data_IF_637843180311
#
_entry.id   IF_637843180311
#
_cell.length_a   1.000
_cell.length_b   1.000
_cell.length_c   1.000
_cell.angle_alpha   90.00
_cell.angle_beta   90.00
_cell.angle_gamma   90.00
#
_symmetry.space_group_name_H-M   'P 1'
#
loop_
_entity.id
_entity.type
_entity.pdbx_description
1 polymer ?
#
# COMPACT_ATOMS: atom_id res chain seq x y z
N UNK A 1 67.28 16.80 -44.51
CA UNK A 1 65.59 16.10 -43.71
C UNK A 1 66.24 14.71 -44.21
N UNK A 2 66.47 14.05 -43.18
CA UNK A 2 67.01 12.12 -43.19
C UNK A 2 65.58 11.40 -43.54
N UNK A 3 65.99 10.30 -44.29
CA UNK A 3 64.92 9.19 -44.88
C UNK A 3 64.31 8.55 -43.79
N UNK A 4 64.99 8.79 -42.22
CA UNK A 4 64.41 8.15 -41.07
C UNK A 4 63.23 9.17 -40.64
N UNK A 5 62.87 10.06 -40.43
CA UNK A 5 61.36 11.18 -40.43
C UNK A 5 60.64 10.33 -41.22
N UNK A 6 60.56 10.24 -42.36
CA UNK A 6 59.55 9.93 -43.60
C UNK A 6 58.84 8.39 -42.96
N UNK A 7 59.60 6.80 -42.31
CA UNK A 7 59.45 6.12 -41.93
C UNK A 7 58.60 6.11 -40.93
N UNK A 8 58.83 7.37 -39.74
CA UNK A 8 57.99 7.39 -38.27
C UNK A 8 56.30 7.53 -39.23
N UNK A 9 56.20 8.40 -39.83
CA UNK A 9 54.95 8.96 -40.53
C UNK A 9 54.13 8.22 -41.28
N UNK A 10 54.51 6.75 -41.30
CA UNK A 10 53.63 5.81 -42.09
C UNK A 10 52.98 4.62 -41.11
N UNK A 11 53.86 5.04 -39.65
CA UNK A 11 53.07 4.56 -38.42
C UNK A 11 52.54 5.62 -37.83
N UNK A 12 50.86 6.06 -38.24
CA UNK A 12 50.08 6.68 -37.69
C UNK A 12 49.94 6.09 -36.79
N UNK A 13 49.85 6.19 -35.21
CA UNK A 13 49.60 6.15 -34.20
C UNK A 13 47.67 6.34 -33.88
N UNK A 14 47.35 6.90 -34.68
CA UNK A 14 46.38 7.29 -35.09
C UNK A 14 45.42 5.62 -35.83
N UNK A 15 46.15 5.44 -36.84
CA UNK A 15 46.23 4.41 -37.60
C UNK A 15 45.92 3.18 -36.99
N UNK A 16 46.61 2.67 -36.14
CA UNK A 16 46.98 1.76 -35.00
C UNK A 16 46.13 1.83 -34.14
N UNK A 17 45.77 2.75 -33.40
CA UNK A 17 44.35 3.07 -32.42
C UNK A 17 43.35 2.79 -33.42
N UNK A 18 43.16 3.29 -34.27
CA UNK A 18 41.63 3.06 -35.27
C UNK A 18 41.41 1.48 -35.64
N UNK A 19 42.49 0.58 -36.14
CA UNK A 19 42.90 -0.64 -36.26
C UNK A 19 42.17 -1.88 -35.50
N UNK A 20 43.16 -1.15 -33.75
CA UNK A 20 42.43 -2.04 -32.81
C UNK A 20 41.21 -1.60 -31.86
N UNK A 21 41.10 -0.69 -32.05
CA UNK A 21 39.51 -0.27 -32.22
C UNK A 21 37.68 -0.52 -32.86
N UNK A 22 38.83 -0.64 -33.88
CA UNK A 22 37.38 -1.59 -34.89
C UNK A 22 37.54 -2.57 -34.73
N UNK A 23 38.39 -3.36 -34.24
CA UNK A 23 38.65 -5.06 -34.72
C UNK A 23 38.15 -5.27 -33.10
N UNK A 24 37.82 -4.58 -32.26
CA UNK A 24 37.22 -4.34 -30.94
C UNK A 24 35.75 -4.17 -31.10
N UNK A 25 35.16 -2.86 -31.84
CA UNK A 25 33.59 -2.55 -32.33
C UNK A 25 33.18 -3.44 -33.01
N UNK A 26 34.05 -4.39 -33.78
CA UNK A 26 33.34 -5.31 -35.10
C UNK A 26 33.10 -6.77 -33.95
N UNK A 27 33.94 -7.02 -33.00
CA UNK A 27 33.43 -8.20 -32.22
C UNK A 27 32.42 -7.71 -31.06
N UNK A 28 32.46 -6.96 -30.71
CA UNK A 28 31.81 -6.69 -29.77
C UNK A 28 30.34 -5.89 -29.76
N UNK A 29 30.36 -5.41 -31.42
CA UNK A 29 29.30 -4.71 -31.27
C UNK A 29 27.50 -5.07 -30.58
N UNK A 30 27.73 -6.68 -31.44
CA UNK A 30 26.69 -7.53 -31.51
C UNK A 30 26.38 -7.03 -29.50
N UNK A 31 27.15 -7.25 -28.86
CA UNK A 31 26.90 -7.66 -27.50
C UNK A 31 26.78 -5.89 -26.22
N UNK A 32 27.30 -5.04 -27.14
CA UNK A 32 27.46 -3.77 -26.61
C UNK A 32 25.93 -3.36 -26.83
N UNK A 33 25.49 -3.65 -28.04
CA UNK A 33 23.82 -3.05 -28.37
C UNK A 33 23.08 -3.72 -27.73
N UNK A 34 22.83 -5.16 -27.51
CA UNK A 34 22.20 -5.70 -26.87
C UNK A 34 22.22 -5.53 -25.76
N UNK A 35 23.38 -5.42 -24.32
CA UNK A 35 23.61 -4.93 -23.39
C UNK A 35 22.82 -3.28 -23.30
N UNK A 36 23.07 -2.38 -24.02
CA UNK A 36 22.40 -1.44 -24.15
C UNK A 36 20.88 -0.99 -24.10
N UNK A 37 20.13 -2.13 -25.22
CA UNK A 37 18.92 -2.27 -25.84
C UNK A 37 17.84 -2.82 -23.92
N UNK A 38 18.72 -4.00 -23.22
CA UNK A 38 18.38 -4.48 -22.33
C UNK A 38 18.20 -3.65 -21.18
N UNK A 39 19.53 -2.69 -21.09
CA UNK A 39 19.14 -1.66 -19.98
C UNK A 39 18.58 -0.57 -20.35
N UNK A 40 18.22 -0.15 -21.58
CA UNK A 40 17.17 0.78 -22.20
C UNK A 40 15.61 0.38 -21.61
N UNK A 41 15.77 -1.06 -22.02
CA UNK A 41 14.10 -1.71 -21.77
C UNK A 41 14.04 -1.54 -19.82
N UNK A 42 15.26 -2.32 -19.46
CA UNK A 42 15.10 -2.24 -17.66
C UNK A 42 14.33 -0.89 -17.45
N UNK A 43 15.31 -0.22 -17.54
CA UNK A 43 14.85 1.28 -17.32
C UNK A 43 13.18 1.79 -17.88
N UNK A 44 12.97 1.79 -18.83
CA UNK A 44 11.35 2.06 -19.49
C UNK A 44 10.73 1.35 -18.54
N UNK A 45 10.96 -0.08 -18.38
CA UNK A 45 9.91 -1.08 -17.44
C UNK A 45 10.04 -0.32 -15.92
N UNK A 46 11.18 0.07 -15.32
CA UNK A 46 11.31 0.71 -14.16
C UNK A 46 10.45 1.58 -14.10
N UNK A 47 10.31 2.94 -15.47
CA UNK A 47 9.66 3.97 -15.25
C UNK A 47 8.16 4.08 -15.50
N UNK A 48 8.28 2.83 -16.31
CA UNK A 48 6.34 2.85 -16.48
C UNK A 48 5.83 2.07 -15.34
N UNK A 49 6.92 1.62 -14.06
CA UNK A 49 6.14 0.87 -12.92
C UNK A 49 6.05 1.78 -11.90
N UNK A 50 6.81 3.11 -12.39
CA UNK A 50 6.91 4.18 -11.44
C UNK A 50 5.64 5.12 -11.64
N UNK A 51 5.03 5.21 -12.83
CA UNK A 51 4.29 6.46 -13.82
C UNK A 51 2.80 5.50 -13.08
N UNK A 52 2.87 4.48 -13.23
CA UNK A 52 1.64 4.03 -12.64
C UNK A 52 0.78 4.29 -11.41
N UNK A 53 1.77 4.30 -10.44
CA UNK A 53 1.46 4.60 -9.23
C UNK A 53 0.92 5.97 -8.81
N UNK A 54 1.83 6.91 -9.38
CA UNK A 54 1.23 8.38 -9.24
C UNK A 54 0.17 8.75 -10.36
N UNK A 55 -0.51 8.38 -11.16
CA UNK A 55 -1.68 8.69 -12.03
C UNK A 55 -2.66 7.77 -11.78
N UNK A 56 -2.18 6.79 -10.87
CA UNK A 56 -3.34 5.71 -10.53
C UNK A 56 -3.91 6.65 -8.87
N UNK A 57 -2.72 7.07 -7.96
CA UNK A 57 -3.43 7.72 -6.61
C UNK A 57 -4.24 8.91 -7.02
N UNK A 58 -4.19 9.88 -7.85
CA UNK A 58 -5.25 10.82 -8.21
C UNK A 58 -6.61 10.93 -8.93
N UNK A 59 -6.39 9.39 -9.58
CA UNK A 59 -7.96 9.04 -9.91
C UNK A 59 -8.31 8.03 -9.42
N UNK A 60 -7.43 7.37 -8.02
CA UNK A 60 -7.86 6.79 -6.80
C UNK A 60 -8.84 7.66 -6.20
N UNK A 61 -8.62 9.10 -5.66
CA UNK A 61 -9.36 10.03 -4.95
C UNK A 61 -9.98 10.06 -5.53
N UNK A 62 -10.75 10.77 -6.85
CA UNK A 62 -11.64 11.41 -7.55
C UNK A 62 -12.57 10.69 -7.58
N UNK A 63 -12.52 8.92 -7.81
CA UNK A 63 -13.33 8.14 -7.28
C UNK A 63 -13.84 7.95 -6.11
N UNK A 64 -12.97 7.95 -5.07
CA UNK A 64 -13.61 8.31 -3.52
C UNK A 64 -14.68 8.97 -3.27
N UNK A 65 -14.17 10.18 -3.79
CA UNK A 65 -15.06 11.41 -3.97
C UNK A 65 -16.50 11.22 -4.30
N UNK A 66 -16.38 10.93 -5.75
CA UNK A 66 -17.92 10.38 -6.20
C UNK A 66 -18.64 9.13 -5.77
N UNK A 67 -17.91 8.78 -4.49
CA UNK A 67 -18.53 7.27 -3.99
C UNK A 67 -19.70 7.62 -3.35
N UNK A 68 -20.75 6.96 -3.43
CA UNK A 68 -22.25 7.33 -2.45
C UNK A 68 -22.34 6.11 -1.69
N UNK A 69 -22.49 4.90 -2.27
CA UNK A 69 -22.80 3.73 -1.79
C UNK A 69 -21.71 2.45 -1.47
N UNK A 70 -21.89 1.48 -0.74
CA UNK A 70 -21.36 0.32 0.00
C UNK A 70 -20.55 -0.03 -1.55
N UNK A 71 -21.22 -0.04 -2.48
CA UNK A 71 -20.89 -1.04 -3.67
C UNK A 71 -20.02 -0.14 -4.45
N UNK A 72 -20.53 1.43 -4.65
CA UNK A 72 -19.55 2.51 -5.00
C UNK A 72 -18.00 2.51 -4.45
N UNK A 73 -18.11 2.49 -3.18
CA UNK A 73 -16.80 2.34 -2.52
C UNK A 73 -16.08 0.66 -2.86
N UNK A 74 -16.57 -0.47 -2.66
CA UNK A 74 -16.12 -1.24 -3.18
C UNK A 74 -15.53 -1.61 -4.59
N UNK A 75 -15.98 -0.53 -5.49
CA UNK A 75 -15.08 -0.71 -6.23
C UNK A 75 -13.62 0.18 -6.66
N UNK A 76 -13.87 1.36 -5.50
CA UNK A 76 -12.78 1.71 -5.42
C UNK A 76 -11.61 0.90 -4.70
N UNK A 77 -12.05 0.17 -3.61
CA UNK A 77 -11.39 -0.95 -3.15
C UNK A 77 -10.61 -2.02 -4.21
N UNK A 78 -11.46 -2.55 -4.97
CA UNK A 78 -10.75 -3.48 -5.84
C UNK A 78 -9.78 -2.66 -6.82
N UNK A 79 -10.53 -1.46 -7.45
CA UNK A 79 -9.38 -0.81 -8.43
C UNK A 79 -8.39 -0.19 -8.21
N UNK A 80 -7.94 0.18 -6.94
CA UNK A 80 -6.93 1.20 -6.27
C UNK A 80 -6.27 0.06 -5.21
N UNK A 81 -6.31 -1.25 -4.97
CA UNK A 81 -6.15 -1.99 -3.98
C UNK A 81 -4.44 -1.53 -3.52
N UNK A 82 -4.48 -1.62 -2.08
CA UNK A 82 -2.69 -1.30 -1.75
C UNK A 82 -2.67 0.58 -1.60
N UNK A 83 -3.64 1.60 -2.48
CA UNK A 83 -3.46 2.85 -2.65
C UNK A 83 -3.98 3.44 -1.34
N UNK A 84 -3.74 4.83 -1.07
CA UNK A 84 -4.05 5.56 0.33
C UNK A 84 -6.00 6.08 0.05
N UNK A 85 -5.77 6.12 -1.02
CA UNK A 85 -7.81 6.04 -1.45
C UNK A 85 -8.72 4.69 -1.13
N UNK A 86 -8.07 3.47 -1.59
CA UNK A 86 -9.19 2.09 -1.38
C UNK A 86 -8.59 1.89 0.27
N UNK A 87 -7.75 2.37 1.13
CA UNK A 87 -7.80 2.38 2.68
C UNK A 87 -8.96 3.39 3.10
N UNK A 88 -9.20 4.07 2.73
CA UNK A 88 -10.11 5.13 3.21
C UNK A 88 -11.30 4.72 2.77
N UNK A 89 -11.68 4.42 1.47
CA UNK A 89 -12.96 3.61 0.99
C UNK A 89 -13.01 2.23 1.94
N UNK A 90 -12.24 1.37 2.22
CA UNK A 90 -12.05 0.73 3.24
C UNK A 90 -12.55 0.82 4.54
N UNK A 91 -11.98 1.74 5.26
CA UNK A 91 -12.48 2.35 6.17
C UNK A 91 -14.04 2.88 6.14
N UNK A 92 -14.53 3.62 5.57
CA UNK A 92 -15.57 4.00 5.57
C UNK A 92 -16.57 2.42 5.19
N UNK A 93 -16.23 1.56 4.17
CA UNK A 93 -17.45 0.44 3.94
C UNK A 93 -17.28 -0.40 5.92
N UNK A 94 -16.03 -0.32 6.32
CA UNK A 94 -16.43 -0.98 7.23
C UNK A 94 -16.76 -0.26 8.86
N UNK A 95 -16.89 0.95 8.87
CA UNK A 95 -17.17 1.64 9.74
C UNK A 95 -19.19 1.96 9.33
N UNK A 96 -19.15 2.21 8.57
CA UNK A 96 -20.47 1.93 7.86
C UNK A 96 -21.22 0.47 8.01
N UNK A 97 -20.60 -0.61 8.18
CA UNK A 97 -21.35 -1.58 8.12
C UNK A 97 -21.74 -1.95 9.46
N UNK A 98 -20.36 -1.72 10.39
CA UNK A 98 -20.88 -1.38 11.94
C UNK A 98 -21.74 -1.27 12.64
N UNK A 99 -21.65 0.64 11.55
CA UNK A 99 -22.47 1.58 12.62
C UNK A 99 -24.37 0.92 12.44
N UNK A 100 -24.34 0.64 11.14
CA UNK A 100 -25.59 -0.08 10.23
C UNK A 100 -25.85 -1.41 11.82
N UNK A 101 -24.57 -2.38 11.76
CA UNK A 101 -25.02 -3.76 12.35
C UNK A 101 -25.75 -3.44 13.51
N UNK A 102 -25.18 -2.49 14.44
CA UNK A 102 -25.27 -2.34 15.68
C UNK A 102 -26.54 -1.81 16.20
N UNK A 103 -27.43 -1.35 15.46
CA UNK A 103 -28.95 -0.92 16.24
C UNK A 103 -29.31 -2.54 15.19
N UNK A 104 -28.95 -3.12 14.26
CA UNK A 104 -29.98 -4.25 13.85
C UNK A 104 -29.76 -5.46 13.72
N UNK A 105 -28.63 -5.54 15.42
CA UNK A 105 -28.98 -7.18 15.81
C UNK A 105 -29.86 -6.65 16.99
N UNK A 106 -30.52 -6.08 17.42
CA UNK A 106 -32.02 -5.77 18.17
C UNK A 106 -33.12 -6.14 17.26
N UNK A 107 -33.01 -6.29 15.43
CA UNK A 107 -34.43 -6.65 14.68
C UNK A 107 -34.08 -7.75 13.91
N UNK A 108 -32.62 -7.94 13.79
CA UNK A 108 -32.54 -9.03 13.26
C UNK A 108 -30.59 -9.52 13.43
N UNK A 109 -30.50 -10.23 14.59
CA UNK A 109 -29.09 -10.60 15.03
C UNK A 109 -28.48 -11.18 13.55
N UNK A 110 -28.62 -11.82 12.67
CA UNK A 110 -28.14 -12.80 12.00
C UNK A 110 -27.80 -11.99 10.76
N UNK A 111 -28.79 -11.24 10.27
CA UNK A 111 -27.57 -9.90 9.52
C UNK A 111 -26.45 -9.48 10.45
N UNK A 112 -27.32 -9.06 11.76
CA UNK A 112 -26.22 -8.22 11.76
C UNK A 112 -24.54 -8.85 12.59
N UNK A 113 -24.78 -9.91 12.66
CA UNK A 113 -23.84 -11.03 12.51
C UNK A 113 -22.73 -11.19 11.73
N UNK A 114 -23.50 -10.89 10.20
CA UNK A 114 -22.70 -10.79 9.13
C UNK A 114 -21.85 -9.57 8.79
N UNK A 115 -22.60 -8.84 9.22
CA UNK A 115 -22.22 -6.98 8.52
C UNK A 115 -21.05 -7.20 10.30
N UNK A 116 -21.08 -7.49 11.14
CA UNK A 116 -20.09 -7.34 12.29
C UNK A 116 -18.62 -8.39 11.59
N UNK A 117 -18.76 -9.39 11.16
CA UNK A 117 -18.12 -10.20 10.81
C UNK A 117 -17.30 -9.47 9.28
N UNK A 118 -18.09 -8.62 8.63
CA UNK A 118 -17.72 -7.93 7.10
C UNK A 118 -16.99 -6.75 7.70
N UNK A 119 -17.50 -5.84 9.27
CA UNK A 119 -16.66 -4.71 9.51
C UNK A 119 -15.22 -4.98 10.10
N UNK A 120 -15.34 -6.09 10.93
CA UNK A 120 -13.98 -6.46 11.28
C UNK A 120 -12.96 -7.28 10.46
N UNK A 121 -13.45 -7.71 9.42
CA UNK A 121 -12.62 -8.10 8.47
C UNK A 121 -11.98 -7.71 7.42
N UNK A 122 -12.46 -6.47 7.46
CA UNK A 122 -11.89 -5.14 6.44
C UNK A 122 -10.99 -4.27 7.99
N UNK A 123 -11.76 -4.41 8.84
CA UNK A 123 -10.68 -3.71 9.76
C UNK A 123 -9.07 -4.42 9.73
N UNK A 124 -9.38 -5.47 10.28
CA UNK A 124 -8.32 -6.31 10.19
C UNK A 124 -7.32 -6.39 9.15
N UNK A 125 -7.96 -6.50 7.43
CA UNK A 125 -7.57 -5.97 6.33
C UNK A 125 -6.66 -4.72 6.11
N UNK A 126 -6.85 -3.40 6.78
CA UNK A 126 -6.59 -2.52 7.17
C UNK A 126 -5.19 -2.38 8.05
N UNK A 127 -5.07 -3.22 8.91
CA UNK A 127 -4.29 -3.44 9.68
C UNK A 127 -3.09 -3.74 9.44
N UNK A 128 -3.18 -4.74 8.91
CA UNK A 128 -2.44 -5.80 7.76
C UNK A 128 -1.39 -5.06 6.89
N UNK A 129 -1.89 -3.53 6.37
CA UNK A 129 -1.01 -3.02 5.18
C UNK A 129 0.19 -2.16 5.65
N UNK A 130 1.22 -2.31 5.12
CA UNK A 130 2.62 -2.19 5.40
C UNK A 130 2.52 -1.01 5.86
N UNK A 131 1.95 -0.20 4.82
CA UNK A 131 2.02 1.66 4.95
C UNK A 131 1.02 1.88 5.01
N UNK A 132 -0.22 2.35 6.29
CA UNK A 132 -1.58 2.27 6.70
C UNK A 132 -1.00 4.06 6.96
N UNK A 133 -1.53 5.05 6.77
CA UNK A 133 -1.93 6.41 7.35
C UNK A 133 -2.14 5.96 8.96
N UNK A 134 -1.83 6.76 9.72
CA UNK A 134 -1.75 7.06 10.86
C UNK A 134 -3.48 7.10 11.59
N UNK A 135 -4.00 8.07 10.66
CA UNK A 135 -5.17 8.47 10.92
C UNK A 135 -6.39 7.40 10.48
N UNK A 136 -5.91 6.65 9.27
CA UNK A 136 -6.81 5.59 9.20
C UNK A 136 -6.81 4.14 10.05
N UNK A 137 -5.04 3.86 10.51
CA UNK A 137 -4.56 2.98 11.59
C UNK A 137 -5.42 2.83 13.28
N UNK A 138 -5.48 3.80 13.56
CA UNK A 138 -6.24 4.86 15.18
C UNK A 138 -7.80 4.35 14.68
N UNK A 139 -8.37 4.76 13.34
CA UNK A 139 -9.78 4.67 13.68
C UNK A 139 -9.93 3.12 13.45
N UNK A 140 -9.17 1.97 12.47
CA UNK A 140 -8.95 0.77 12.68
C UNK A 140 -9.01 -0.19 13.75
N UNK A 141 -7.93 0.42 14.17
CA UNK A 141 -7.71 -0.22 15.89
C UNK A 141 -9.09 0.04 16.86
N UNK A 142 -9.90 1.29 17.02
CA UNK A 142 -10.98 1.70 18.03
C UNK A 142 -12.50 0.77 17.21
N UNK A 143 -12.37 0.74 15.57
CA UNK A 143 -13.56 -0.27 15.17
C UNK A 143 -13.77 -1.46 15.22
N UNK A 144 -12.03 -1.79 15.34
CA UNK A 144 -11.65 -3.73 15.65
C UNK A 144 -12.18 -3.59 16.69
N UNK A 145 -11.79 -3.00 18.06
CA UNK A 145 -12.20 -3.14 19.18
C UNK A 145 -13.45 -3.27 19.46
N UNK A 146 -14.39 -2.32 18.36
CA UNK A 146 -15.90 -2.45 18.99
C UNK A 146 -16.23 -3.96 18.33
N UNK A 147 -16.17 -3.92 17.11
CA UNK A 147 -16.19 -5.08 16.51
C UNK A 147 -16.20 -6.42 17.54
N UNK A 148 -15.33 -6.53 17.74
CA UNK A 148 -14.59 -8.04 18.52
C UNK A 148 -15.32 -7.56 20.46
N UNK A 149 -15.53 -6.54 20.96
CA UNK A 149 -16.29 -6.05 22.10
C UNK A 149 -17.92 -6.82 21.69
N UNK A 150 -18.23 -6.68 20.46
CA UNK A 150 -19.90 -6.82 20.45
C UNK A 150 -20.05 -8.23 19.92
N UNK A 151 -19.18 -9.17 19.60
CA UNK A 151 -19.07 -10.25 18.79
C UNK A 151 -18.89 -11.08 20.54
N UNK A 152 -18.15 -10.51 21.58
CA UNK A 152 -18.01 -10.93 22.98
C UNK A 152 -18.71 -12.46 23.39
N UNK A 153 -18.79 -13.27 23.61
CA UNK A 153 -19.11 -14.44 24.31
C UNK A 153 -19.04 -14.60 25.83
N UNK A 154 -18.61 -13.65 26.78
CA UNK A 154 -18.14 -13.37 27.81
C UNK A 154 -17.01 -13.39 28.36
N UNK A 155 -16.16 -13.87 27.07
CA UNK A 155 -14.19 -13.66 27.21
C UNK A 155 -13.65 -12.72 26.92
N UNK A 156 -13.73 -11.27 28.35
CA UNK A 156 -13.84 -10.08 27.90
C UNK A 156 -11.96 -9.74 27.79
N UNK A 157 -11.13 -10.94 27.78
CA UNK A 157 -9.78 -10.83 27.48
C UNK A 157 -9.48 -10.09 26.24
N UNK A 158 -10.09 -10.61 25.20
CA UNK A 158 -10.27 -10.25 23.60
C UNK A 158 -10.40 -8.62 23.26
N UNK A 159 -11.67 -8.48 23.97
CA UNK A 159 -12.33 -7.38 23.77
C UNK A 159 -10.69 -6.18 24.86
N UNK A 160 -10.63 -6.56 25.65
CA UNK A 160 -9.51 -5.43 26.65
C UNK A 160 -8.44 -5.50 25.95
N UNK A 161 -8.03 -6.66 25.22
CA UNK A 161 -6.44 -6.37 24.64
C UNK A 161 -6.55 -5.65 23.23
N UNK A 162 -7.85 -5.51 22.59
CA UNK A 162 -8.12 -4.55 21.43
C UNK A 162 -7.95 -3.16 21.71
N UNK A 163 -8.45 -2.99 23.11
CA UNK A 163 -9.12 -1.39 23.19
C UNK A 163 -7.09 -0.71 23.84
N UNK A 164 -6.23 -2.08 24.55
CA UNK A 164 -5.19 -2.03 24.86
C UNK A 164 -4.33 -1.64 23.64
N UNK A 165 -4.60 -2.62 22.19
CA UNK A 165 -3.91 -2.27 21.47
C UNK A 165 -3.85 -0.71 20.71
N UNK A 166 -5.22 -0.18 20.51
CA UNK A 166 -4.96 0.85 20.64
C UNK A 166 -4.63 2.62 21.24
N UNK A 167 -4.79 2.27 22.80
CA UNK A 167 -4.23 3.06 23.96
C UNK A 167 -2.81 2.74 23.94
N UNK A 168 -1.91 2.17 23.39
CA UNK A 168 -0.64 1.68 23.68
C UNK A 168 -0.35 2.44 22.28
N UNK A 169 -0.76 2.19 21.28
CA UNK A 169 -0.33 2.43 19.83
C UNK A 169 -0.17 4.14 19.38
N UNK A 170 -1.80 4.69 20.50
CA UNK A 170 -2.15 6.00 19.71
C UNK A 170 -2.37 6.35 21.56
N UNK A 171 -1.54 7.25 22.60
CA UNK A 171 -1.76 7.51 23.54
C UNK A 171 -2.20 8.81 23.90
N UNK A 172 -2.36 9.45 22.26
CA UNK A 172 -3.23 10.60 22.54
C UNK A 172 -4.47 10.85 21.66
N UNK A 173 -4.71 9.50 21.51
CA UNK A 173 -6.20 9.20 20.60
C UNK A 173 -7.55 9.97 21.12
N UNK A 174 -7.91 10.64 19.92
CA UNK A 174 -9.23 11.36 20.96
C UNK A 174 -10.54 9.87 21.72
N UNK A 175 -10.38 8.72 20.84
CA UNK A 175 -11.02 7.62 21.72
C UNK A 175 -10.44 7.32 22.98
N UNK A 176 -8.71 7.95 23.29
CA UNK A 176 -8.14 6.83 24.45
C UNK A 176 -9.35 7.22 25.76
N UNK A 177 -9.86 8.22 26.31
CA UNK A 177 -10.53 8.17 27.60
C UNK A 177 -12.24 6.98 26.99
N UNK A 178 -12.21 7.33 26.31
CA UNK A 178 -13.25 6.00 25.92
C UNK A 178 -13.28 4.56 26.09
N UNK A 179 -11.97 4.73 25.36
CA UNK A 179 -11.29 2.73 25.64
C UNK A 179 -10.92 2.60 27.04
N UNK A 180 -10.00 3.64 27.52
CA UNK A 180 -9.87 3.07 29.11
C UNK A 180 -10.89 2.93 30.07
N UNK A 181 -12.05 3.83 29.62
CA UNK A 181 -12.97 3.47 30.63
C UNK A 181 -13.71 2.34 30.41
N UNK A 182 -13.66 2.17 28.92
CA UNK A 182 -14.46 0.53 28.63
C UNK A 182 -13.70 -0.47 28.97
N UNK A 183 -12.23 -0.50 29.29
CA UNK A 183 -11.22 -2.02 29.55
C UNK A 183 -11.83 -1.45 31.05
N UNK A 184 -11.32 -0.47 31.85
CA UNK A 184 -11.92 -0.02 33.14
C UNK A 184 -13.62 -1.37 33.66
N UNK A 185 -14.49 -1.41 32.66
CA UNK A 185 -16.07 -2.00 32.88
C UNK A 185 -16.08 -3.24 32.59
N UNK A 186 -14.77 -3.39 31.26
CA UNK A 186 -14.57 -5.10 31.23
C UNK A 186 -13.95 -5.56 32.17
N UNK A 187 -13.14 -4.96 33.32
CA UNK A 187 -12.72 -5.91 34.02
C UNK A 187 -13.35 -6.04 35.04
N UNK A 188 -14.41 -5.48 35.34
CA UNK A 188 -15.47 -5.43 36.90
C UNK A 188 -16.61 -6.72 36.08
N UNK A 189 -16.76 -7.19 35.39
CA UNK A 189 -17.86 -8.24 34.62
C UNK A 189 -16.90 -9.63 34.98
#
# INVERSE_FOLDING_TARGET
>A
MNSEERHQLQTNDLGVVAERTVGFFERHMGTILGAACAALLALAVGYWWTQSVETGAESGWTLLNSAQTIDDYGAVIDKFKGQPAAHWAQLIVSETNLKTALPTMFKDRAIAITDIKSARKGFESLLDEKKLDLTIRERALWGLALCIETMCDGNVENPIKAYEALTKEFPDSIFKLVAEDRITSLKKE
#
